data_IF_983699706558
#
_entry.id   IF_983699706558
#
_cell.length_a   1.000
_cell.length_b   1.000
_cell.length_c   1.000
_cell.angle_alpha   90.00
_cell.angle_beta   90.00
_cell.angle_gamma   90.00
#
_symmetry.space_group_name_H-M   'P 1'
#
loop_
_entity.id
_entity.type
_entity.pdbx_description
1 polymer ?
#
# COMPACT_ATOMS: atom_id res chain seq x y z
N UNK A 1 -28.26 2.35 -9.95
CA UNK A 1 -27.91 3.58 -9.99
C UNK A 1 -27.29 4.55 -9.34
N UNK A 2 -25.62 4.70 -10.34
CA UNK A 2 -24.74 5.18 -9.91
C UNK A 2 -25.13 7.01 -9.27
N UNK A 3 -24.96 7.01 -7.74
CA UNK A 3 -25.39 8.73 -7.32
C UNK A 3 -24.22 9.41 -7.38
N UNK A 4 -23.79 10.16 -8.64
CA UNK A 4 -23.30 11.13 -8.76
C UNK A 4 -23.45 12.32 -7.19
N UNK A 5 -21.91 12.73 -7.01
CA UNK A 5 -22.04 13.50 -6.08
C UNK A 5 -21.73 14.73 -6.92
N UNK A 6 -22.07 16.21 -6.54
CA UNK A 6 -22.11 17.43 -6.73
C UNK A 6 -21.41 18.59 -6.24
N UNK A 7 -20.29 19.40 -7.09
CA UNK A 7 -19.07 20.18 -6.68
C UNK A 7 -20.45 21.13 -6.36
N UNK A 8 -20.31 21.92 -4.65
CA UNK A 8 -20.68 22.78 -3.85
C UNK A 8 -20.90 24.05 -4.40
N UNK A 9 -19.35 24.19 -5.35
CA UNK A 9 -19.18 25.84 -5.79
C UNK A 9 -20.64 26.17 -6.45
N UNK A 10 -20.71 27.41 -5.81
CA UNK A 10 -21.86 28.03 -6.53
C UNK A 10 -21.85 28.23 -8.36
N UNK A 11 -22.79 28.33 -9.00
CA UNK A 11 -22.60 28.11 -10.31
C UNK A 11 -21.91 26.94 -11.07
N UNK A 12 -21.20 25.43 -10.80
CA UNK A 12 -20.85 25.21 -10.74
C UNK A 12 -21.17 24.09 -11.57
N UNK A 13 -22.14 23.13 -11.17
CA UNK A 13 -23.18 22.18 -11.58
C UNK A 13 -22.54 21.03 -11.65
N UNK A 14 -21.22 20.61 -11.80
CA UNK A 14 -20.54 19.96 -12.02
C UNK A 14 -20.79 18.13 -10.86
N UNK A 15 -20.65 16.75 -12.22
CA UNK A 15 -21.33 15.93 -11.40
C UNK A 15 -20.17 15.30 -11.60
N UNK A 16 -19.29 14.75 -10.88
CA UNK A 16 -18.10 13.61 -10.77
C UNK A 16 -18.12 12.69 -9.40
N UNK A 17 -17.55 12.02 -10.04
CA UNK A 17 -17.61 10.00 -9.48
C UNK A 17 -16.84 10.48 -8.04
N UNK A 18 -15.92 11.60 -8.07
CA UNK A 18 -14.97 11.68 -7.04
C UNK A 18 -14.64 13.09 -6.82
N UNK A 19 -15.40 13.55 -5.85
CA UNK A 19 -14.98 15.08 -4.97
C UNK A 19 -13.88 15.11 -4.21
N UNK A 20 -13.41 16.22 -4.13
CA UNK A 20 -12.24 17.04 -3.36
C UNK A 20 -12.50 17.19 -1.80
N UNK A 21 -12.03 17.16 -0.98
CA UNK A 21 -12.88 17.85 0.03
C UNK A 21 -11.70 19.02 0.71
N UNK A 22 -12.34 19.98 0.83
CA UNK A 22 -11.07 21.19 1.64
C UNK A 22 -11.03 21.10 2.52
N UNK A 23 -9.44 20.53 3.58
CA UNK A 23 -9.40 20.81 4.83
C UNK A 23 -9.46 22.31 4.75
N UNK A 24 -10.14 22.90 4.72
CA UNK A 24 -10.28 24.71 5.56
C UNK A 24 -11.74 24.18 5.96
N UNK A 25 -12.50 24.58 4.49
CA UNK A 25 -13.93 24.89 4.71
C UNK A 25 -14.79 23.51 4.83
N UNK A 26 -14.38 22.46 4.60
CA UNK A 26 -14.71 21.42 4.75
C UNK A 26 -16.05 20.91 3.47
N UNK A 27 -15.77 21.73 2.78
CA UNK A 27 -16.74 21.90 1.63
C UNK A 27 -16.11 20.24 0.48
N UNK A 28 -17.31 20.02 -0.47
CA UNK A 28 -16.95 19.25 -1.79
C UNK A 28 -16.72 19.43 -3.15
N UNK A 29 -15.46 19.81 -3.91
CA UNK A 29 -15.62 20.38 -4.85
C UNK A 29 -14.53 19.89 -6.44
N UNK A 30 -14.99 20.00 -6.93
CA UNK A 30 -15.01 18.77 -8.93
C UNK A 30 -13.00 19.31 -8.69
N UNK A 31 -12.83 18.79 -9.95
CA UNK A 31 -11.62 18.73 -9.80
C UNK A 31 -10.82 20.55 -10.50
N UNK A 32 -11.95 20.91 -10.64
CA UNK A 32 -11.37 22.48 -11.28
C UNK A 32 -11.56 23.77 -10.06
N UNK A 33 -12.13 23.04 -8.80
CA UNK A 33 -12.39 23.81 -7.41
C UNK A 33 -11.50 23.13 -6.70
N UNK A 34 -11.03 22.36 -6.81
CA UNK A 34 -10.19 21.91 -5.52
C UNK A 34 -9.56 22.25 -4.81
N UNK A 35 -9.00 23.17 -5.18
CA UNK A 35 -8.15 24.36 -4.56
C UNK A 35 -8.77 25.25 -3.71
N UNK A 36 -7.64 25.95 -2.70
CA UNK A 36 -8.73 27.53 -1.83
C UNK A 36 -9.25 28.92 -2.21
N UNK A 37 -7.95 28.16 -3.73
CA UNK A 37 -8.38 29.44 -4.34
C UNK A 37 -9.59 29.68 -5.55
N UNK A 38 -9.41 28.32 -6.01
CA UNK A 38 -9.89 28.35 -7.09
C UNK A 38 -11.88 28.30 -6.75
N UNK A 39 -12.22 27.34 -5.11
CA UNK A 39 -13.64 28.23 -4.76
C UNK A 39 -13.70 29.23 -4.04
N UNK A 40 -12.33 29.94 -4.14
CA UNK A 40 -12.79 31.21 -2.79
C UNK A 40 -13.05 30.87 -1.82
N UNK A 41 -12.31 29.99 -0.81
CA UNK A 41 -12.81 29.15 0.33
C UNK A 41 -13.23 30.15 1.33
N UNK A 42 -14.07 30.01 1.77
CA UNK A 42 -14.58 31.14 2.76
C UNK A 42 -13.66 31.40 4.40
N UNK A 43 -12.84 30.23 4.46
CA UNK A 43 -12.30 29.92 5.88
C UNK A 43 -10.95 29.90 5.54
N UNK A 44 -10.90 30.69 3.88
CA UNK A 44 -9.22 31.38 3.96
C UNK A 44 -9.29 32.58 3.70
N UNK A 45 -10.22 33.19 2.48
CA UNK A 45 -10.64 34.43 2.56
C UNK A 45 -11.19 35.27 3.83
N UNK A 46 -12.03 34.85 4.41
CA UNK A 46 -12.74 35.28 5.78
C UNK A 46 -12.01 35.72 6.97
N UNK A 47 -10.44 35.47 6.98
CA UNK A 47 -9.50 36.16 7.53
C UNK A 47 -9.28 37.55 7.79
N UNK A 48 -9.45 37.95 6.22
CA UNK A 48 -8.91 39.32 6.20
C UNK A 48 -9.51 40.34 5.56
N UNK A 49 -9.17 41.45 6.21
CA UNK A 49 -10.10 43.31 6.38
C UNK A 49 -11.59 43.26 6.73
N UNK A 50 -11.88 43.67 7.96
CA UNK A 50 -12.77 45.22 8.08
C UNK A 50 -11.95 46.15 7.52
N UNK A 51 -13.32 46.56 6.37
CA UNK A 51 -12.78 48.11 6.19
C UNK A 51 -13.03 48.83 7.06
N UNK A 52 -11.99 49.62 7.04
CA UNK A 52 -12.21 51.06 7.99
C UNK A 52 -13.05 51.90 6.77
N UNK A 53 -14.00 52.42 7.13
CA UNK A 53 -14.30 53.45 6.12
C UNK A 53 -13.90 55.18 5.64
N UNK A 54 -13.34 54.53 4.32
CA UNK A 54 -12.27 55.69 3.73
C UNK A 54 -13.66 56.80 3.63
N UNK A 55 -13.33 58.19 4.31
CA UNK A 55 -14.12 59.45 4.00
C UNK A 55 -12.96 59.57 3.10
N UNK A 56 -12.95 60.31 1.73
CA UNK A 56 -11.82 61.00 0.57
C UNK A 56 -12.40 61.03 -0.29
N UNK A 57 -12.41 62.56 -1.02
CA UNK A 57 -12.72 63.37 -1.80
C UNK A 57 -12.31 62.98 -3.00
N UNK A 58 -12.66 63.58 -4.69
CA UNK A 58 -11.90 62.40 -5.78
C UNK A 58 -11.09 62.86 -6.29
N UNK A 59 -10.47 63.91 -6.24
CA UNK A 59 -8.98 64.15 -6.39
C UNK A 59 -8.19 63.01 -5.84
N UNK A 60 -8.32 62.39 -4.73
CA UNK A 60 -7.45 61.39 -4.03
C UNK A 60 -7.85 60.28 -4.95
N UNK A 61 -8.76 59.90 -5.73
CA UNK A 61 -9.09 58.30 -6.29
C UNK A 61 -8.57 58.46 -7.52
N UNK A 62 -8.35 59.54 -8.21
CA UNK A 62 -7.53 59.29 -9.63
C UNK A 62 -5.96 59.17 -9.45
N UNK A 63 -5.59 59.51 -8.31
CA UNK A 63 -3.92 59.17 -8.06
C UNK A 63 -3.99 57.83 -7.45
N UNK A 64 -4.76 57.33 -6.84
CA UNK A 64 -4.64 56.26 -6.19
C UNK A 64 -5.09 55.23 -7.54
N UNK A 65 -5.48 55.61 -8.60
CA UNK A 65 -6.39 54.32 -9.85
C UNK A 65 -4.63 54.52 -10.67
N UNK A 66 -3.83 55.47 -10.13
CA UNK A 66 -2.63 55.88 -11.34
C UNK A 66 -1.58 54.64 -10.69
N UNK A 67 -1.63 55.06 -8.97
CA UNK A 67 -0.77 54.34 -8.32
C UNK A 67 -0.99 52.30 -8.57
N UNK A 68 -2.43 52.27 -8.47
CA UNK A 68 -3.05 50.97 -8.37
C UNK A 68 -2.49 50.41 -10.23
N UNK A 69 -2.96 51.13 -10.73
CA UNK A 69 -2.24 50.63 -12.67
C UNK A 69 -0.86 50.73 -12.63
N UNK A 70 0.14 51.62 -12.17
CA UNK A 70 1.42 51.50 -12.39
C UNK A 70 2.09 50.28 -11.55
N UNK A 71 1.30 49.87 -10.29
CA UNK A 71 1.94 48.99 -9.31
C UNK A 71 1.63 47.35 -10.15
N UNK A 72 -0.06 47.02 -10.59
CA UNK A 72 0.20 46.52 -11.75
C UNK A 72 0.68 46.26 -13.13
N UNK A 73 1.30 47.02 -13.80
CA UNK A 73 2.24 47.24 -14.52
C UNK A 73 3.75 46.16 -14.25
N UNK A 74 3.81 47.39 -12.94
CA UNK A 74 5.35 46.20 -12.33
C UNK A 74 5.15 45.20 -12.00
N UNK A 75 3.71 44.81 -11.46
CA UNK A 75 3.93 43.52 -11.25
C UNK A 75 3.45 42.66 -12.09
N UNK A 76 2.94 42.58 -13.29
CA UNK A 76 3.19 42.03 -14.30
C UNK A 76 4.19 42.11 -15.43
N UNK A 77 4.93 42.99 -15.30
CA UNK A 77 6.30 42.86 -15.42
C UNK A 77 7.49 41.91 -14.23
N UNK A 78 6.78 41.39 -13.59
CA UNK A 78 7.68 41.34 -12.61
C UNK A 78 6.90 39.57 -12.70
N UNK A 79 5.33 39.29 -13.27
CA UNK A 79 5.16 38.27 -13.34
C UNK A 79 5.71 37.15 -14.68
N UNK A 80 5.85 37.98 -15.71
CA UNK A 80 6.74 37.60 -16.93
C UNK A 80 8.34 36.67 -16.50
N UNK A 81 9.02 36.63 -15.26
CA UNK A 81 9.93 35.35 -14.88
C UNK A 81 9.21 34.16 -13.61
N UNK A 82 7.95 34.09 -13.89
CA UNK A 82 7.83 32.76 -13.17
C UNK A 82 8.07 31.64 -13.95
N UNK A 83 9.40 30.51 -13.57
CA UNK A 83 9.85 30.08 -14.25
C UNK A 83 8.57 29.09 -14.08
N UNK A 84 8.56 28.31 -15.11
CA UNK A 84 7.75 27.14 -15.82
C UNK A 84 8.63 26.02 -14.81
N UNK A 85 7.82 25.74 -13.67
CA UNK A 85 8.27 24.28 -13.09
C UNK A 85 8.31 23.06 -14.14
N UNK A 86 9.65 22.89 -14.81
CA UNK A 86 10.09 21.96 -15.75
C UNK A 86 10.22 20.96 -14.26
N UNK A 87 9.71 19.43 -14.72
CA UNK A 87 10.02 18.45 -13.66
C UNK A 87 11.69 18.29 -14.25
N UNK A 88 12.59 18.81 -12.65
CA UNK A 88 13.67 18.57 -12.71
C UNK A 88 14.59 17.41 -13.12
N UNK A 89 13.53 16.36 -13.78
CA UNK A 89 13.80 15.28 -14.19
C UNK A 89 13.87 14.66 -15.16
N UNK A 90 13.42 15.85 -16.41
CA UNK A 90 13.19 14.88 -17.83
C UNK A 90 14.82 14.84 -18.69
N UNK A 91 16.01 15.08 -17.87
CA UNK A 91 16.90 14.50 -18.50
C UNK A 91 17.84 13.63 -17.81
N UNK A 92 17.13 13.92 -16.68
CA UNK A 92 18.41 12.84 -16.19
C UNK A 92 18.78 11.34 -16.41
N UNK A 93 19.85 10.54 -16.33
CA UNK A 93 19.71 9.43 -16.74
C UNK A 93 18.96 8.26 -15.73
N UNK A 94 18.61 7.08 -15.71
CA UNK A 94 17.95 6.20 -15.24
C UNK A 94 18.72 5.78 -13.80
N UNK A 95 19.80 5.78 -13.90
CA UNK A 95 20.81 5.86 -12.31
C UNK A 95 20.68 6.77 -11.36
N UNK A 96 20.47 8.27 -12.04
CA UNK A 96 20.85 9.26 -11.35
C UNK A 96 18.74 9.20 -10.86
N UNK A 97 18.19 9.16 -11.28
CA UNK A 97 16.70 9.18 -10.87
C UNK A 97 16.69 7.81 -10.30
N UNK A 98 17.20 6.52 -10.21
CA UNK A 98 17.28 5.68 -8.88
C UNK A 98 17.64 6.44 -8.01
N UNK A 99 18.98 6.78 -8.02
CA UNK A 99 19.55 7.27 -6.70
C UNK A 99 18.80 8.44 -6.23
N UNK A 100 18.02 9.38 -6.47
CA UNK A 100 17.33 10.38 -6.07
C UNK A 100 16.25 9.59 -5.80
N UNK A 101 15.29 8.73 -5.85
CA UNK A 101 14.21 8.00 -5.53
C UNK A 101 14.36 7.29 -4.27
N UNK A 102 15.75 6.77 -4.04
CA UNK A 102 16.14 6.12 -2.96
C UNK A 102 16.67 7.01 -1.65
N UNK A 103 16.99 8.08 -1.94
CA UNK A 103 17.36 9.21 -1.33
C UNK A 103 15.87 9.85 -0.54
N UNK A 104 14.83 10.27 -1.40
CA UNK A 104 13.48 10.08 -0.95
C UNK A 104 13.28 9.81 -0.26
N UNK A 105 12.99 8.36 -0.48
CA UNK A 105 12.95 6.90 0.28
C UNK A 105 13.17 6.94 1.61
N UNK A 106 14.72 7.43 2.12
CA UNK A 106 14.80 7.59 3.11
C UNK A 106 14.96 8.10 3.87
N UNK A 107 14.73 9.05 3.18
CA UNK A 107 14.55 10.76 4.04
C UNK A 107 12.35 10.74 4.50
N UNK A 108 11.54 9.65 3.96
CA UNK A 108 10.56 9.60 4.69
C UNK A 108 10.09 9.77 5.75
N UNK A 109 9.39 10.44 6.18
CA UNK A 109 9.51 10.10 7.76
C UNK A 109 8.15 8.99 8.36
N UNK A 110 7.58 8.63 7.76
CA UNK A 110 6.59 7.97 7.37
C UNK A 110 6.94 6.36 7.24
N UNK A 111 8.19 6.47 6.48
CA UNK A 111 9.06 4.91 5.87
C UNK A 111 10.31 4.76 6.71
N UNK A 112 10.54 3.73 7.07
CA UNK A 112 11.71 2.96 8.16
C UNK A 112 12.87 2.48 6.37
N UNK A 113 13.81 2.88 6.22
CA UNK A 113 14.45 2.18 5.08
C UNK A 113 16.52 2.44 6.19
N UNK A 114 16.53 1.40 6.37
CA UNK A 114 17.85 1.46 7.18
C UNK A 114 19.30 1.15 6.23
N UNK A 115 19.14 1.77 4.67
CA UNK A 115 19.96 2.02 3.69
C UNK A 115 19.59 0.55 2.76
N UNK A 116 20.45 -0.79 3.19
CA UNK A 116 19.95 -1.52 2.12
C UNK A 116 18.57 -2.39 2.63
N UNK A 117 18.05 -2.72 1.11
CA UNK A 117 16.84 -3.08 1.43
C UNK A 117 16.94 -5.03 1.98
N UNK A 118 17.80 -5.38 1.76
CA UNK A 118 18.02 -6.74 2.17
C UNK A 118 18.04 -6.47 4.24
N UNK A 119 18.41 -5.70 4.68
CA UNK A 119 17.73 -4.98 5.88
C UNK A 119 16.72 -5.11 6.10
N UNK A 120 16.20 -4.30 5.52
CA UNK A 120 14.47 -4.06 5.49
C UNK A 120 13.63 -5.10 5.64
N UNK A 121 13.99 -6.48 4.55
CA UNK A 121 13.47 -7.17 4.35
C UNK A 121 13.85 -8.13 5.77
N UNK A 122 14.80 -8.46 5.69
CA UNK A 122 15.51 -9.32 7.28
C UNK A 122 14.59 -8.93 8.97
N UNK A 123 14.69 -7.45 8.50
CA UNK A 123 14.00 -6.72 10.03
C UNK A 123 12.58 -7.04 9.96
N UNK A 124 12.00 -6.88 8.76
CA UNK A 124 10.81 -7.38 8.78
C UNK A 124 10.63 -8.54 8.86
N UNK A 125 11.20 -9.89 8.10
CA UNK A 125 10.81 -11.11 8.33
C UNK A 125 11.28 -11.92 9.93
N UNK A 126 12.22 -11.14 10.47
CA UNK A 126 12.77 -11.45 11.82
C UNK A 126 11.55 -10.96 12.49
N UNK A 127 10.57 -9.44 12.51
CA UNK A 127 9.45 -9.33 13.64
C UNK A 127 8.35 -10.23 13.29
N UNK A 128 8.00 -10.94 11.85
CA UNK A 128 7.24 -11.61 12.06
C UNK A 128 7.21 -13.10 12.65
N UNK A 129 8.37 -13.62 12.66
CA UNK A 129 8.77 -15.01 12.78
C UNK A 129 8.74 -14.46 14.55
N UNK A 130 9.47 -13.27 15.36
CA UNK A 130 9.38 -13.50 16.41
C UNK A 130 7.80 -13.50 17.68
N UNK A 131 6.74 -12.70 16.45
CA UNK A 131 5.52 -12.49 16.37
C UNK A 131 5.06 -13.72 16.50
N UNK A 132 4.63 -14.76 15.50
CA UNK A 132 4.27 -16.21 15.36
C UNK A 132 5.24 -16.89 16.34
N UNK A 133 6.54 -16.60 16.58
CA UNK A 133 7.01 -17.65 17.39
C UNK A 133 6.76 -17.33 18.66
N UNK A 134 7.05 -16.43 19.41
CA UNK A 134 6.69 -15.79 20.40
C UNK A 134 4.91 -16.23 21.02
N UNK A 135 4.31 -16.18 20.30
CA UNK A 135 2.45 -16.80 20.93
C UNK A 135 2.42 -18.04 20.42
N UNK A 136 3.58 -19.25 19.79
CA UNK A 136 3.88 -20.00 20.19
C UNK A 136 4.33 -20.75 21.52
N UNK A 137 4.92 -19.87 21.71
CA UNK A 137 5.65 -20.20 23.20
C UNK A 137 5.26 -19.77 24.80
N UNK A 138 4.37 -18.74 24.27
CA UNK A 138 3.55 -18.07 25.33
C UNK A 138 2.20 -18.64 25.52
N UNK A 139 1.57 -19.32 24.57
CA UNK A 139 0.27 -19.74 24.61
C UNK A 139 0.16 -21.68 24.75
N UNK A 140 1.63 -22.17 23.75
CA UNK A 140 1.52 -23.50 23.66
C UNK A 140 2.35 -24.04 24.35
N UNK A 141 3.77 -23.51 24.56
CA UNK A 141 4.68 -23.88 25.40
C UNK A 141 5.42 -24.81 24.35
N UNK A 142 5.60 -23.88 23.16
CA UNK A 142 6.34 -24.90 22.17
C UNK A 142 7.38 -24.13 21.46
N UNK A 143 8.56 -24.41 21.84
CA UNK A 143 9.93 -23.38 21.50
C UNK A 143 10.24 -23.84 20.20
N UNK A 144 9.72 -25.50 19.88
CA UNK A 144 10.21 -25.57 18.20
C UNK A 144 9.03 -24.65 17.13
N UNK A 145 8.22 -23.63 17.82
CA UNK A 145 6.87 -22.77 16.92
C UNK A 145 8.10 -21.54 16.14
N UNK A 146 9.11 -21.60 16.87
CA UNK A 146 9.82 -20.45 16.09
C UNK A 146 10.86 -21.00 15.05
N UNK A 147 10.75 -22.08 14.65
CA UNK A 147 11.73 -22.41 13.55
C UNK A 147 10.48 -22.47 12.69
N UNK A 148 9.12 -23.21 13.34
CA UNK A 148 8.21 -23.55 11.79
C UNK A 148 7.47 -22.01 11.76
N UNK A 149 7.54 -21.25 12.49
CA UNK A 149 6.96 -19.84 12.39
C UNK A 149 7.97 -19.39 11.36
N UNK A 150 9.36 -19.06 11.45
CA UNK A 150 10.28 -19.06 10.40
C UNK A 150 10.43 -19.78 9.01
N UNK A 151 9.93 -20.55 9.05
CA UNK A 151 9.88 -21.58 7.37
C UNK A 151 8.43 -21.02 6.68
N UNK A 152 6.94 -21.39 7.79
CA UNK A 152 6.30 -20.44 7.29
C UNK A 152 6.13 -19.26 6.56
N UNK A 153 7.07 -18.35 7.78
CA UNK A 153 7.38 -16.65 6.71
C UNK A 153 8.40 -16.66 5.58
N UNK A 154 8.97 -17.39 5.88
CA UNK A 154 9.61 -17.44 4.42
C UNK A 154 9.27 -17.93 3.89
N UNK A 155 8.39 -18.87 3.91
CA UNK A 155 7.67 -19.71 2.16
C UNK A 155 6.41 -18.66 1.53
N UNK A 156 6.21 -17.67 2.69
CA UNK A 156 4.70 -17.31 2.23
C UNK A 156 4.98 -15.89 2.18
N UNK A 157 5.62 -15.17 2.72
CA UNK A 157 5.93 -13.12 3.42
C UNK A 157 7.10 -12.93 1.65
N UNK A 158 8.38 -13.79 1.63
CA UNK A 158 9.11 -13.50 0.97
C UNK A 158 9.05 -13.59 -0.44
N UNK A 159 8.50 -15.24 -0.87
CA UNK A 159 8.69 -15.28 -2.33
C UNK A 159 6.89 -14.19 -2.75
N UNK A 160 6.07 -13.43 -2.17
CA UNK A 160 5.25 -13.05 -2.03
C UNK A 160 5.76 -11.49 -2.25
N UNK A 161 6.53 -10.62 -1.53
CA UNK A 161 6.88 -9.46 -1.88
C UNK A 161 8.03 -9.14 -2.99
N UNK A 162 8.77 -10.12 -2.73
CA UNK A 162 9.70 -10.44 -4.49
C UNK A 162 8.91 -10.34 -5.59
N UNK A 163 7.60 -11.55 -5.63
CA UNK A 163 7.01 -11.62 -6.71
C UNK A 163 6.49 -10.11 -7.12
N UNK A 164 5.98 -9.27 -6.13
CA UNK A 164 5.02 -7.92 -6.63
C UNK A 164 6.58 -6.82 -7.60
N UNK A 165 8.08 -6.62 -5.93
CA UNK A 165 9.03 -6.45 -7.13
C UNK A 165 9.56 -6.78 -8.37
N UNK A 166 9.65 -8.37 -9.10
CA UNK A 166 10.14 -8.54 -9.98
C UNK A 166 8.93 -8.30 -10.84
N UNK A 167 7.84 -8.24 -10.96
CA UNK A 167 6.88 -8.64 -11.60
C UNK A 167 6.69 -7.04 -12.28
N UNK A 168 6.92 -5.79 -11.06
CA UNK A 168 7.20 -4.22 -10.94
C UNK A 168 8.47 -3.99 -11.78
N UNK A 169 9.20 -4.39 -12.00
CA UNK A 169 10.79 -3.98 -12.51
C UNK A 169 10.78 -4.27 -13.58
N UNK A 170 10.16 -5.83 -14.33
CA UNK A 170 10.02 -6.29 -15.42
C UNK A 170 8.68 -5.29 -16.11
N UNK A 171 8.28 -4.52 -15.63
CA UNK A 171 7.65 -3.24 -16.13
C UNK A 171 8.43 -2.26 -16.16
N UNK A 172 9.42 -1.66 -16.25
CA UNK A 172 10.08 -0.24 -15.92
C UNK A 172 10.32 0.45 -14.82
N UNK A 173 9.94 -0.22 -14.03
CA UNK A 173 9.03 0.64 -12.50
C UNK A 173 10.54 0.70 -11.46
N UNK A 174 10.77 1.41 -10.99
CA UNK A 174 11.31 1.30 -9.11
C UNK A 174 10.83 0.39 -8.75
N UNK A 175 10.90 -0.57 -7.97
CA UNK A 175 10.32 -1.10 -6.95
C UNK A 175 11.77 -1.53 -5.57
N UNK A 176 11.48 -1.52 -4.99
CA UNK A 176 12.44 -1.82 -3.48
C UNK A 176 11.14 -1.98 -2.15
N UNK A 177 11.69 -3.16 -1.36
CA UNK A 177 10.57 -3.76 -0.27
C UNK A 177 11.40 -2.36 0.89
N UNK A 178 10.16 -1.69 1.57
CA UNK A 178 10.89 -1.29 2.67
C UNK A 178 9.58 -0.98 4.10
N UNK A 179 10.39 -1.12 5.39
CA UNK A 179 9.47 -1.05 6.11
C UNK A 179 8.62 0.13 6.37
N UNK A 180 7.12 -0.26 6.72
CA UNK A 180 6.12 1.08 7.39
C UNK A 180 5.89 1.19 8.79
N UNK A 181 6.53 2.04 8.94
CA UNK A 181 6.75 2.64 10.96
C UNK A 181 5.41 2.22 11.11
N UNK A 182 4.19 2.82 10.57
CA UNK A 182 2.88 2.57 11.38
C UNK A 182 2.44 1.37 10.87
N UNK A 183 3.13 0.32 9.60
CA UNK A 183 2.72 -0.77 9.58
C UNK A 183 3.40 -1.65 10.95
N UNK A 184 4.64 -1.31 11.21
CA UNK A 184 5.08 -2.19 12.24
C UNK A 184 4.61 -2.08 13.70
N UNK A 185 4.01 -0.98 14.11
CA UNK A 185 2.72 -0.41 14.77
C UNK A 185 1.91 -1.63 14.98
N UNK A 186 0.98 -1.46 13.80
CA UNK A 186 0.10 -2.10 13.86
C UNK A 186 0.26 -3.79 13.75
N UNK A 187 1.27 -4.47 13.23
CA UNK A 187 1.74 -5.45 13.42
C UNK A 187 1.81 -5.91 15.11
N UNK A 188 2.46 -4.89 15.79
CA UNK A 188 3.13 -5.31 17.34
C UNK A 188 1.45 -5.40 18.04
N UNK A 189 0.89 -3.85 17.89
CA UNK A 189 -0.47 -4.14 18.38
C UNK A 189 -1.44 -5.08 17.93
N UNK A 190 -1.38 -5.52 17.08
CA UNK A 190 -2.20 -6.43 16.51
C UNK A 190 -2.39 -7.86 16.92
N UNK A 191 -1.05 -7.94 17.38
CA UNK A 191 -0.34 -9.14 18.23
C UNK A 191 -0.68 -9.17 19.71
N UNK A 192 -0.89 -7.90 20.53
CA UNK A 192 -1.52 -8.20 21.36
C UNK A 192 -2.67 -8.42 21.92
N UNK A 193 -3.31 -7.80 21.01
CA UNK A 193 -5.19 -8.61 20.86
C UNK A 193 -5.55 -9.98 20.44
N UNK A 194 -4.21 -10.81 19.37
CA UNK A 194 -4.78 -11.73 19.19
C UNK A 194 -5.24 -12.00 17.70
N UNK A 195 -5.99 -10.48 17.04
CA UNK A 195 -5.78 -10.62 15.73
C UNK A 195 -4.53 -10.87 14.32
N UNK A 196 -3.67 -10.50 15.26
CA UNK A 196 -2.56 -11.24 14.04
C UNK A 196 -2.40 -10.51 12.30
N UNK A 197 -2.62 -9.29 12.13
CA UNK A 197 -2.42 -8.06 10.79
C UNK A 197 -1.25 -8.47 10.90
N UNK A 198 -0.75 -8.69 9.62
CA UNK A 198 0.91 -8.76 9.35
C UNK A 198 1.47 -7.97 8.13
N UNK A 199 1.57 -6.56 8.42
CA UNK A 199 1.81 -5.95 7.43
C UNK A 199 3.17 -4.47 8.10
N UNK A 200 4.29 -5.40 8.18
CA UNK A 200 4.99 -4.40 8.76
C UNK A 200 5.91 -3.48 7.70
N UNK A 201 5.87 -4.02 6.45
CA UNK A 201 6.11 -3.54 5.11
C UNK A 201 5.46 -3.71 3.61
N UNK A 202 6.17 -3.23 2.71
CA UNK A 202 5.48 -3.44 1.42
C UNK A 202 6.70 -3.15 0.72
N UNK A 203 5.96 -3.27 -0.69
CA UNK A 203 7.08 -3.15 -1.83
C UNK A 203 6.92 -1.70 -2.64
N UNK A 204 7.64 -0.94 -2.01
CA UNK A 204 6.97 0.51 -3.20
C UNK A 204 7.60 0.73 -4.43
N UNK A 205 6.75 1.15 -4.97
CA UNK A 205 7.02 1.28 -6.55
C UNK A 205 6.67 2.66 -7.17
N UNK A 206 7.28 2.89 -7.94
CA UNK A 206 7.61 4.35 -8.15
C UNK A 206 8.32 4.36 -9.98
N UNK A 207 7.41 5.29 -10.35
CA UNK A 207 7.70 5.17 -12.23
C UNK A 207 8.73 5.85 -12.51
N UNK A 208 9.49 4.97 -13.17
CA UNK A 208 10.53 5.32 -13.70
C UNK A 208 10.17 5.64 -15.12
N UNK A 209 10.09 4.71 -16.29
CA UNK A 209 10.08 5.21 -17.71
C UNK A 209 8.77 5.46 -18.00
N UNK A 210 7.21 4.89 -17.61
CA UNK A 210 6.10 5.26 -17.79
C UNK A 210 5.15 5.05 -16.62
N UNK A 211 3.91 5.80 -16.72
CA UNK A 211 2.91 5.33 -15.73
C UNK A 211 2.33 4.33 -15.98
N UNK A 212 1.64 3.45 -14.64
CA UNK A 212 1.61 2.13 -14.84
C UNK A 212 0.06 2.27 -15.19
N UNK A 213 -0.80 1.46 -15.89
CA UNK A 213 -2.23 1.33 -16.59
C UNK A 213 -2.54 0.30 -15.07
N UNK A 214 -4.11 0.49 -15.23
CA UNK A 214 -5.05 -0.26 -14.50
C UNK A 214 -4.67 -2.03 -14.65
N UNK A 215 -4.27 -2.40 -15.86
CA UNK A 215 -3.34 -3.59 -15.70
C UNK A 215 -2.17 -3.75 -15.31
N UNK A 216 -1.62 -2.79 -15.28
CA UNK A 216 0.03 -3.15 -14.96
C UNK A 216 -0.20 -3.14 -13.43
N UNK A 217 -1.14 -2.49 -12.81
CA UNK A 217 -0.88 -2.22 -11.25
C UNK A 217 -2.17 -3.86 -10.88
N UNK A 218 -2.95 -4.51 -11.92
CA UNK A 218 -3.30 -5.48 -11.58
C UNK A 218 -2.29 -6.71 -11.76
N UNK A 219 -1.77 -6.51 -12.78
CA UNK A 219 -0.61 -8.02 -12.54
C UNK A 219 0.93 -7.48 -11.69
N UNK A 220 1.01 -6.26 -11.09
CA UNK A 220 2.09 -6.43 -9.81
C UNK A 220 0.95 -6.83 -9.03
N UNK A 221 -0.38 -6.39 -8.75
CA UNK A 221 -0.67 -6.89 -7.45
C UNK A 221 -1.20 -8.51 -7.35
N UNK A 222 -1.29 -8.92 -9.13
CA UNK A 222 -1.96 -10.49 -8.84
C UNK A 222 -0.39 -11.51 -8.66
N UNK A 223 0.93 -10.84 -8.68
CA UNK A 223 1.98 -11.39 -8.45
C UNK A 223 1.82 -12.34 -7.00
N UNK A 224 1.90 -11.44 -5.40
CA UNK A 224 1.93 -11.83 -4.62
C UNK A 224 1.19 -13.30 -4.49
N UNK A 225 -0.32 -13.09 -4.10
CA UNK A 225 -0.87 -14.09 -4.02
C UNK A 225 -0.63 -15.68 -5.18
N UNK A 226 -0.13 -15.15 -6.40
CA UNK A 226 -0.29 -16.39 -7.34
C UNK A 226 0.61 -17.07 -7.03
N UNK A 227 2.01 -16.60 -6.51
CA UNK A 227 2.89 -17.15 -5.70
C UNK A 227 3.21 -18.00 -4.89
N UNK A 228 2.03 -17.32 -3.68
CA UNK A 228 1.67 -17.61 -3.02
C UNK A 228 0.97 -19.47 -3.00
N UNK A 229 -0.39 -19.22 -3.81
CA UNK A 229 -0.64 -19.94 -4.42
C UNK A 229 0.20 -21.19 -5.49
N UNK A 230 0.70 -20.88 -5.61
CA UNK A 230 2.11 -21.95 -6.17
C UNK A 230 2.72 -22.55 -5.38
N UNK A 231 3.15 -22.19 -4.20
CA UNK A 231 4.10 -22.65 -2.87
C UNK A 231 3.09 -23.51 -2.62
N UNK A 232 1.81 -23.28 -2.08
CA UNK A 232 0.90 -23.50 -0.96
C UNK A 232 0.17 -24.78 -1.90
N UNK A 233 -0.04 -25.15 -3.30
CA UNK A 233 -0.45 -26.16 -4.05
C UNK A 233 0.62 -27.04 -4.14
N UNK A 234 1.97 -26.75 -4.44
CA UNK A 234 2.96 -28.23 -4.30
C UNK A 234 2.85 -28.18 -2.86
N UNK A 235 2.92 -27.51 -1.82
CA UNK A 235 3.55 -27.76 -0.52
C UNK A 235 1.85 -28.87 0.00
N UNK A 236 0.80 -28.44 -0.72
CA UNK A 236 -0.62 -29.49 -0.42
C UNK A 236 -0.16 -30.60 -0.90
N UNK A 237 0.54 -30.80 -2.18
CA UNK A 237 0.70 -32.28 -3.21
C UNK A 237 1.50 -32.90 -1.89
N UNK A 238 2.90 -32.39 -2.13
CA UNK A 238 3.67 -33.26 -0.92
C UNK A 238 3.38 -33.55 0.33
N UNK A 239 2.26 -32.86 1.08
CA UNK A 239 1.69 -33.06 2.19
C UNK A 239 0.67 -34.42 2.32
N UNK A 240 -0.09 -34.49 1.02
CA UNK A 240 -0.79 -35.70 0.86
C UNK A 240 -0.47 -36.50 0.41
N UNK A 241 0.79 -36.89 -0.32
CA UNK A 241 1.73 -37.51 -0.90
C UNK A 241 2.63 -38.30 0.59
N UNK A 242 3.09 -37.53 1.27
CA UNK A 242 3.69 -37.88 2.44
C UNK A 242 2.58 -38.58 3.46
N UNK A 243 1.58 -37.96 3.43
CA UNK A 243 0.52 -38.60 4.86
C UNK A 243 -0.26 -40.20 3.66
N UNK A 244 -0.46 -39.89 2.86
CA UNK A 244 -0.89 -41.06 2.54
C UNK A 244 0.02 -42.25 1.69
N UNK A 245 1.20 -42.09 1.90
CA UNK A 245 2.40 -43.01 1.80
C UNK A 245 2.33 -43.80 3.20
N UNK A 246 1.82 -44.50 3.48
CA UNK A 246 1.85 -45.80 4.37
C UNK A 246 2.80 -45.64 5.51
N UNK A 247 3.80 -45.16 6.28
CA UNK A 247 4.40 -45.46 7.77
C UNK A 247 6.08 -45.77 7.32
N UNK A 248 6.44 -44.99 6.43
CA UNK A 248 8.00 -45.60 6.24
C UNK A 248 9.06 -44.16 6.64
N UNK A 249 8.22 -42.78 7.36
CA UNK A 249 9.20 -42.17 7.63
C UNK A 249 8.74 -41.22 9.11
N UNK A 250 8.01 -41.97 10.00
CA UNK A 250 8.02 -41.38 10.87
C UNK A 250 9.29 -40.70 11.88
N UNK A 251 9.99 -39.62 11.34
CA UNK A 251 11.07 -38.65 12.24
C UNK A 251 10.09 -38.04 13.56
N UNK A 252 9.76 -39.14 14.70
CA UNK A 252 8.69 -39.28 15.44
C UNK A 252 9.29 -38.60 16.75
N UNK A 253 10.31 -37.39 16.71
CA UNK A 253 10.12 -36.08 17.65
C UNK A 253 10.03 -34.76 16.82
N UNK A 254 10.18 -34.69 15.55
CA UNK A 254 9.74 -33.37 15.51
C UNK A 254 8.59 -33.20 14.09
N UNK A 255 8.16 -34.13 14.12
CA UNK A 255 6.84 -34.48 12.66
C UNK A 255 5.89 -35.27 13.24
N UNK A 256 5.84 -35.23 14.53
CA UNK A 256 4.38 -35.68 15.22
C UNK A 256 3.25 -34.62 15.33
N UNK A 257 2.53 -34.43 14.37
CA UNK A 257 1.29 -33.33 14.36
C UNK A 257 1.93 -32.05 14.54
N UNK A 258 1.40 -30.99 13.05
CA UNK A 258 1.26 -31.56 12.06
C UNK A 258 2.32 -31.51 10.76
N UNK A 259 1.86 -31.96 9.66
CA UNK A 259 2.95 -32.14 9.08
C UNK A 259 3.37 -30.84 8.36
N UNK A 260 4.56 -30.69 7.84
CA UNK A 260 4.79 -29.15 7.65
C UNK A 260 4.85 -28.45 6.59
N UNK A 261 4.64 -29.88 5.63
CA UNK A 261 3.86 -29.38 4.25
C UNK A 261 2.39 -28.96 4.38
N UNK A 262 1.70 -29.82 4.93
CA UNK A 262 0.43 -29.41 5.23
C UNK A 262 0.49 -28.00 5.86
N UNK A 263 1.27 -27.58 6.80
CA UNK A 263 1.28 -26.28 7.20
C UNK A 263 1.36 -25.03 6.46
N UNK A 264 2.73 -25.36 5.95
CA UNK A 264 3.32 -24.55 4.60
C UNK A 264 2.08 -23.92 3.89
N UNK A 265 0.98 -24.86 3.29
CA UNK A 265 -0.02 -25.06 2.37
C UNK A 265 -1.10 -24.15 3.13
N UNK A 266 -1.68 -24.37 4.26
CA UNK A 266 -2.27 -23.66 5.14
C UNK A 266 -2.19 -22.12 5.10
N UNK A 267 -0.53 -22.09 5.52
CA UNK A 267 -0.19 -20.54 5.86
C UNK A 267 0.20 -19.71 4.62
N UNK A 268 0.18 -19.93 3.36
CA UNK A 268 0.25 -19.98 1.95
C UNK A 268 -1.20 -19.32 1.51
N UNK A 269 -1.86 -20.03 1.76
CA UNK A 269 -3.37 -20.20 1.00
C UNK A 269 -4.27 -18.69 2.19
N UNK A 270 -3.91 -19.28 2.87
CA UNK A 270 -4.22 -18.02 4.31
C UNK A 270 -3.85 -16.22 3.82
N UNK A 271 -1.94 -16.38 3.62
CA UNK A 271 -1.86 -14.98 3.35
C UNK A 271 -2.15 -15.18 1.50
N UNK A 272 -2.15 -15.54 1.01
CA UNK A 272 -2.96 -14.99 -0.17
C UNK A 272 -4.47 -14.87 -0.29
N UNK A 273 -5.13 -15.31 0.31
CA UNK A 273 -6.48 -15.06 0.70
C UNK A 273 -6.76 -13.72 1.41
N UNK A 274 -6.03 -13.65 2.04
CA UNK A 274 -6.23 -12.27 3.04
C UNK A 274 -5.64 -11.19 2.22
N UNK A 275 -4.68 -11.16 1.23
CA UNK A 275 -4.10 -9.96 0.17
C UNK A 275 -4.99 -9.77 -1.04
N UNK A 276 -5.87 -11.44 -1.03
CA UNK A 276 -7.14 -11.01 -1.60
C UNK A 276 -8.46 -10.25 -1.72
N UNK A 277 -8.72 -10.37 -0.19
CA UNK A 277 -9.76 -9.04 0.20
C UNK A 277 -9.90 -7.90 -0.52
N UNK A 278 -11.08 -7.32 -1.10
CA UNK A 278 -11.07 -6.41 -2.05
C UNK A 278 -11.28 -5.02 -1.10
N UNK A 279 -10.28 -4.78 0.05
CA UNK A 279 -10.20 -3.53 0.74
C UNK A 279 -9.16 -3.35 0.94
N UNK A 280 -9.40 -1.78 1.02
CA UNK A 280 -7.73 -1.14 1.91
C UNK A 280 -6.98 -1.08 0.10
N UNK A 281 -5.87 -1.15 0.73
CA UNK A 281 -4.26 -1.31 -0.05
C UNK A 281 -4.34 -2.91 -0.39
N UNK A 282 -4.74 -3.89 0.05
CA UNK A 282 -4.46 -5.00 -0.01
C UNK A 282 -4.34 -5.21 -1.77
N UNK A 283 -3.95 -6.27 -2.30
CA UNK A 283 -3.96 -6.36 -3.77
C UNK A 283 -5.23 -6.72 -4.49
N UNK A 284 -6.35 -7.89 -3.40
CA UNK A 284 -7.48 -8.11 -4.26
C UNK A 284 -8.06 -7.19 -4.72
N UNK A 285 -7.87 -5.71 -3.91
CA UNK A 285 -8.86 -4.03 -4.17
C UNK A 285 -8.16 -3.98 -5.72
N UNK A 286 -7.20 -4.18 -5.76
CA UNK A 286 -6.42 -3.92 -7.67
C UNK A 286 -6.76 -4.68 -8.22
N UNK A 287 -6.55 -6.15 -8.19
CA UNK A 287 -6.83 -7.37 -9.08
C UNK A 287 -8.40 -6.86 -9.52
N UNK A 288 -9.22 -6.85 -8.85
CA UNK A 288 -10.97 -6.49 -9.09
C UNK A 288 -10.90 -5.32 -9.80
N UNK A 289 -10.55 -3.92 -9.34
CA UNK A 289 -10.51 -2.81 -10.72
C UNK A 289 -9.69 -3.41 -11.58
N UNK A 290 -8.66 -4.38 -11.84
CA UNK A 290 -8.48 -4.77 -13.24
C UNK A 290 -9.34 -5.68 -13.77
N UNK A 291 -9.46 -6.90 -13.28
CA UNK A 291 -10.40 -7.47 -13.83
C UNK A 291 -11.42 -8.64 -12.88
N UNK A 292 -12.57 -8.85 -12.85
CA UNK A 292 -13.30 -9.37 -11.62
C UNK A 292 -13.07 -11.23 -12.17
N UNK A 293 -13.06 -11.35 -13.55
CA UNK A 293 -12.74 -13.14 -13.38
C UNK A 293 -11.22 -13.19 -12.80
N UNK A 294 -10.65 -12.63 -13.46
CA UNK A 294 -8.88 -12.79 -12.57
C UNK A 294 -8.99 -13.02 -11.29
N UNK A 295 -9.87 -11.50 -10.38
CA UNK A 295 -10.02 -11.75 -9.39
C UNK A 295 -10.53 -13.17 -8.72
N UNK A 296 -11.43 -13.41 -9.30
CA UNK A 296 -12.95 -14.51 -8.81
C UNK A 296 -11.70 -15.74 -8.85
N UNK A 297 -11.27 -16.32 -10.16
CA UNK A 297 -10.42 -17.35 -10.44
C UNK A 297 -8.88 -17.45 -9.31
N UNK A 298 -8.27 -16.58 -9.04
CA UNK A 298 -7.37 -16.33 -8.12
C UNK A 298 -7.88 -16.63 -6.60
N UNK A 299 -9.21 -16.28 -6.06
CA UNK A 299 -9.63 -16.22 -4.97
C UNK A 299 -9.68 -18.05 -4.85
N UNK A 300 -10.65 -18.56 -5.93
CA UNK A 300 -11.38 -19.73 -6.41
C UNK A 300 -9.70 -21.03 -5.61
N UNK A 301 -8.68 -20.48 -6.90
CA UNK A 301 -7.62 -21.35 -6.62
C UNK A 301 -6.85 -21.34 -5.38
N UNK A 302 -6.92 -20.20 -4.53
CA UNK A 302 -6.80 -20.69 -3.29
C UNK A 302 -7.63 -20.96 -1.91
N UNK A 303 -8.42 -20.65 -2.14
CA UNK A 303 -10.02 -21.60 -1.78
C UNK A 303 -10.24 -22.59 -1.84
N UNK A 304 -9.74 -23.38 -3.17
CA UNK A 304 -9.05 -25.00 -3.32
C UNK A 304 -8.07 -25.58 -2.76
N UNK A 305 -6.99 -24.97 -2.28
CA UNK A 305 -5.69 -25.16 -1.51
C UNK A 305 -6.06 -25.11 -0.19
N UNK A 306 -6.78 -23.74 0.78
CA UNK A 306 -7.13 -23.69 1.71
C UNK A 306 -8.05 -25.15 2.56
N UNK A 307 -9.32 -24.95 1.97
CA UNK A 307 -9.94 -25.80 2.48
C UNK A 307 -9.87 -27.60 2.98
N UNK A 308 -9.31 -28.12 1.74
CA UNK A 308 -8.56 -29.35 1.75
C UNK A 308 -7.18 -29.17 3.25
N UNK A 309 -6.41 -28.07 3.04
CA UNK A 309 -5.67 -27.97 3.90
C UNK A 309 -5.93 -27.96 5.33
N UNK A 310 -7.52 -27.59 5.65
CA UNK A 310 -7.82 -27.31 6.69
C UNK A 310 -8.13 -28.85 7.33
N UNK A 311 -8.93 -29.37 6.07
CA UNK A 311 -9.47 -30.91 6.66
C UNK A 311 -8.64 -31.62 6.87
N UNK A 312 -7.21 -31.33 6.49
CA UNK A 312 -6.11 -32.64 7.10
C UNK A 312 -5.58 -31.78 8.25
N UNK A 313 -5.40 -30.62 8.59
CA UNK A 313 -4.96 -30.18 9.79
C UNK A 313 -6.19 -28.76 10.45
N UNK A 314 -7.24 -29.24 11.13
CA UNK A 314 -8.21 -28.37 11.74
C UNK A 314 -7.90 -27.38 12.60
N UNK A 315 -6.88 -28.03 13.09
CA UNK A 315 -6.00 -27.37 14.62
C UNK A 315 -5.23 -26.03 14.10
N UNK A 316 -4.80 -25.69 12.95
CA UNK A 316 -4.13 -24.81 12.78
C UNK A 316 -4.36 -23.59 13.24
N UNK A 317 -5.34 -22.94 13.48
CA UNK A 317 -5.94 -21.91 13.91
C UNK A 317 -6.01 -21.67 15.23
N UNK A 318 -5.76 -22.83 15.88
CA UNK A 318 -6.28 -23.10 17.95
C UNK A 318 -4.84 -23.07 18.11
N UNK A 319 -4.02 -23.79 17.13
CA UNK A 319 -2.21 -23.66 17.67
C UNK A 319 -1.94 -22.17 17.11
N UNK A 320 -2.20 -21.40 16.41
CA UNK A 320 -1.25 -20.22 15.73
C UNK A 320 -1.82 -18.79 16.71
N UNK A 321 -2.98 -18.95 17.06
CA UNK A 321 -3.68 -17.64 17.58
C UNK A 321 -3.35 -18.53 18.93
#
# INVERSE_FOLDING_TARGET
MMKYMRCEYPNCGAQEDILFYCRYCRGSFCQKHRDAETHRCPAVHGQTQQPFAATGTPANAEVIRQMAQNAMKMAQQAMGQQPQQQDPYSYADEETRRKLIEQRLKQSRGLLSFGSELVDILIGFTLIVLVFGFSQVIFNDNWWGFLISAILVATAFLPHEMAHKVVAQRRGQFARYILWTRGIIYTLFTMIIGIGLIVPGFVAIVPLSREMNKKDLGMVALAGPAINAVIGAISLILGLLTDASFGIITLTGIFATPNIFILVAQFNALIALFNCLPIWRLDGAKILKWDWKIFATIVAINVAIVVPSFIFNPGFLAGVI
#
